data_IF_895503196171
#
_entry.id   IF_895503196171
#
_cell.length_a   1.000
_cell.length_b   1.000
_cell.length_c   1.000
_cell.angle_alpha   90.00
_cell.angle_beta   90.00
_cell.angle_gamma   90.00
#
_symmetry.space_group_name_H-M   'P 1'
#
loop_
_entity.id
_entity.type
_entity.pdbx_description
1 polymer ?
#
# COMPACT_ATOMS: atom_id res chain seq x y z
N UNK A 1 -23.11 -5.86 -10.96
CA UNK A 1 -21.59 -6.16 -10.23
C UNK A 1 -20.75 -5.57 -10.44
N UNK A 2 -20.24 -4.78 -11.79
CA UNK A 2 -19.32 -3.74 -12.29
C UNK A 2 -18.85 -2.53 -11.26
N UNK A 3 -19.35 -2.27 -10.56
CA UNK A 3 -19.18 -1.19 -9.47
C UNK A 3 -17.90 -1.13 -8.77
N UNK A 4 -18.30 -3.01 -8.14
CA UNK A 4 -17.52 -3.26 -6.88
C UNK A 4 -15.83 -3.51 -7.65
N UNK A 5 -15.69 -3.87 -8.55
CA UNK A 5 -14.80 -4.10 -9.23
C UNK A 5 -13.93 -2.54 -9.48
N UNK A 6 -14.79 -2.11 -10.14
CA UNK A 6 -13.95 -0.27 -10.18
C UNK A 6 -13.62 -0.01 -9.38
N UNK A 7 -14.29 0.17 -8.18
CA UNK A 7 -14.05 0.40 -6.70
C UNK A 7 -12.55 0.00 -6.31
N UNK A 8 -12.33 -1.28 -6.41
CA UNK A 8 -11.18 -2.03 -5.86
C UNK A 8 -9.73 -1.92 -7.45
N UNK A 9 -10.31 -1.00 -8.25
CA UNK A 9 -9.24 -0.56 -9.15
C UNK A 9 -9.04 0.72 -9.00
N UNK A 10 -9.89 1.65 -8.33
CA UNK A 10 -9.86 3.30 -7.88
C UNK A 10 -8.90 3.33 -6.62
N UNK A 11 -8.73 2.33 -5.32
CA UNK A 11 -8.26 2.09 -4.60
C UNK A 11 -6.99 1.72 -4.41
N UNK A 12 -6.56 0.82 -5.11
CA UNK A 12 -5.66 0.27 -6.07
C UNK A 12 -4.69 1.69 -6.68
N UNK A 13 -4.99 2.36 -7.58
CA UNK A 13 -4.53 3.00 -8.40
C UNK A 13 -4.58 4.56 -7.00
N UNK A 14 -5.02 4.72 -6.02
CA UNK A 14 -4.93 5.62 -5.30
C UNK A 14 -3.59 5.59 -4.23
N UNK A 15 -3.54 4.23 -4.00
CA UNK A 15 -2.93 3.68 -3.30
C UNK A 15 -1.29 3.65 -3.90
N UNK A 16 -0.78 3.80 -5.04
CA UNK A 16 0.30 3.64 -6.28
C UNK A 16 0.74 5.60 -6.39
N UNK A 17 -0.49 5.94 -6.84
CA UNK A 17 -0.43 7.15 -6.77
C UNK A 17 0.23 8.30 -5.48
N UNK A 18 -0.24 7.63 -4.18
CA UNK A 18 0.01 8.21 -2.85
C UNK A 18 1.57 7.39 -2.72
N UNK A 19 2.13 6.27 -2.71
CA UNK A 19 3.11 5.47 -2.98
C UNK A 19 4.20 6.30 -3.85
N UNK A 20 3.96 6.73 -5.34
CA UNK A 20 4.95 7.69 -5.81
C UNK A 20 5.21 8.96 -4.95
N UNK A 21 4.41 9.54 -4.33
CA UNK A 21 5.33 10.67 -3.87
C UNK A 21 5.39 10.50 -2.74
N UNK A 22 5.86 9.29 -2.13
CA UNK A 22 6.59 9.00 -0.80
C UNK A 22 7.85 8.94 -1.39
N UNK A 23 9.03 9.17 -0.93
CA UNK A 23 10.46 9.22 -1.52
C UNK A 23 10.71 7.84 -1.21
N UNK A 24 10.41 7.08 0.31
CA UNK A 24 10.75 5.82 0.89
C UNK A 24 10.11 4.65 -0.03
N UNK A 25 9.13 5.13 -0.95
CA UNK A 25 8.58 3.99 -1.83
C UNK A 25 8.71 4.12 -3.12
N UNK A 26 10.19 5.15 -3.27
CA UNK A 26 11.04 4.88 -4.98
C UNK A 26 11.43 3.82 -4.84
N UNK A 27 11.79 3.32 -6.13
CA UNK A 27 12.33 2.39 -6.55
C UNK A 27 13.81 2.97 -6.36
N UNK A 28 15.19 1.78 -5.69
CA UNK A 28 16.21 2.61 -5.96
C UNK A 28 17.03 3.27 -4.80
N UNK A 29 16.38 4.15 -4.41
CA UNK A 29 16.25 5.44 -4.02
C UNK A 29 16.00 4.95 -2.25
N UNK A 30 14.63 4.70 -2.36
CA UNK A 30 13.87 4.42 -0.78
C UNK A 30 13.58 2.99 0.12
N UNK A 31 13.70 3.13 1.24
CA UNK A 31 13.84 1.52 2.14
C UNK A 31 12.50 1.45 2.18
N UNK A 32 11.63 1.74 1.45
CA UNK A 32 9.53 1.32 1.33
C UNK A 32 9.29 1.48 2.68
N UNK A 33 8.22 2.01 2.63
CA UNK A 33 7.33 2.44 3.77
C UNK A 33 6.52 1.40 4.92
N UNK A 34 5.98 1.71 5.75
CA UNK A 34 5.38 0.84 6.48
C UNK A 34 3.72 1.08 5.99
N UNK A 35 3.06 -0.05 6.65
CA UNK A 35 1.71 -0.07 5.95
C UNK A 35 0.91 0.63 6.90
N UNK A 36 1.09 1.34 8.32
CA UNK A 36 0.83 2.41 8.53
C UNK A 36 0.71 3.85 8.05
N UNK A 37 2.04 3.82 7.75
CA UNK A 37 2.69 5.46 6.93
C UNK A 37 2.12 5.35 5.81
N UNK A 38 2.00 4.10 4.98
CA UNK A 38 1.19 4.81 3.68
C UNK A 38 -0.73 4.58 4.01
N UNK A 39 -1.02 3.89 4.95
CA UNK A 39 -2.56 4.18 5.11
C UNK A 39 -2.22 6.22 5.56
N UNK A 40 -1.93 6.27 6.36
CA UNK A 40 -1.84 7.91 6.53
C UNK A 40 -1.75 8.68 5.48
N UNK A 41 -0.61 8.49 5.05
CA UNK A 41 -0.31 9.20 3.67
C UNK A 41 -1.66 9.14 2.72
N UNK A 42 -2.45 8.31 2.52
CA UNK A 42 -3.03 7.90 1.25
C UNK A 42 -5.01 8.21 2.28
N UNK A 43 -4.86 8.71 3.22
CA UNK A 43 -5.97 8.89 3.76
C UNK A 43 -7.22 7.69 4.16
N UNK A 44 -6.27 6.43 4.30
CA UNK A 44 -6.96 5.44 4.34
C UNK A 44 -7.43 4.87 5.27
N UNK A 45 -7.47 5.53 6.31
CA UNK A 45 -8.24 5.63 7.96
C UNK A 45 -9.68 5.51 7.95
N UNK A 46 -9.63 4.08 8.32
CA UNK A 46 -11.66 3.82 8.31
C UNK A 46 -11.97 3.76 9.74
N UNK A 47 -10.52 4.04 10.83
CA UNK A 47 -11.00 4.74 12.20
C UNK A 47 -11.73 3.36 12.75
N UNK A 48 -11.29 2.10 12.71
CA UNK A 48 -11.99 0.75 13.01
C UNK A 48 -11.16 0.17 14.52
N UNK A 49 -11.73 -0.13 15.17
CA UNK A 49 -11.29 -0.46 16.88
C UNK A 49 -10.52 -2.09 16.70
N UNK A 50 -9.15 -1.68 16.16
CA UNK A 50 -8.07 -3.25 16.13
C UNK A 50 -8.11 -3.65 15.04
N UNK A 51 -8.79 -3.25 14.29
CA UNK A 51 -8.65 -3.42 12.47
C UNK A 51 -8.57 -2.32 11.57
N UNK A 52 -8.40 -1.51 12.11
CA UNK A 52 -7.59 -0.20 11.44
C UNK A 52 -6.29 -0.38 10.60
N UNK A 53 -5.87 -0.32 9.01
CA UNK A 53 -4.85 -1.32 8.60
C UNK A 53 -5.39 -2.33 7.55
N UNK A 54 -6.52 -2.90 8.14
CA UNK A 54 -7.09 -3.95 6.75
C UNK A 54 -6.77 -3.89 5.72
N UNK A 55 -7.35 -2.96 5.78
CA UNK A 55 -7.75 -2.20 4.40
C UNK A 55 -6.36 -2.05 2.87
N UNK A 56 -5.23 -1.01 3.54
CA UNK A 56 -4.66 -0.49 3.02
C UNK A 56 -3.96 -1.79 2.96
N UNK A 57 -3.46 -3.03 4.12
CA UNK A 57 -2.75 -4.45 3.77
C UNK A 57 -3.40 -5.20 2.75
N UNK A 58 -4.84 -4.72 2.48
CA UNK A 58 -5.11 -5.99 1.47
C UNK A 58 -5.37 -5.42 0.37
N UNK A 59 -5.24 -3.96 0.40
CA UNK A 59 -4.65 -3.29 -0.96
C UNK A 59 -3.16 -4.00 -1.70
N UNK A 60 -2.57 -3.65 -0.40
CA UNK A 60 -0.86 -3.88 -1.09
C UNK A 60 -0.59 -5.04 -1.06
N UNK A 61 -1.47 -6.42 -0.01
CA UNK A 61 -0.91 -7.56 -0.73
C UNK A 61 -1.66 -7.89 -2.27
N UNK A 62 -2.52 -7.17 -2.91
CA UNK A 62 -3.45 -7.82 -3.56
C UNK A 62 -2.03 -6.86 -5.37
N UNK A 63 -1.49 -5.81 -4.71
CA UNK A 63 -0.30 -4.90 -5.75
C UNK A 63 0.55 -6.18 -5.61
N UNK A 64 1.02 -6.41 -4.83
CA UNK A 64 1.97 -7.44 -4.72
C UNK A 64 1.85 -8.73 -5.83
N UNK A 65 0.33 -9.37 -5.47
CA UNK A 65 0.61 -10.17 -6.52
C UNK A 65 0.07 -9.51 -8.22
N UNK A 66 -0.07 -8.35 -8.02
CA UNK A 66 -0.25 -7.58 -9.38
C UNK A 66 1.28 -7.18 -10.02
N UNK A 67 2.41 -7.30 -9.41
CA UNK A 67 3.43 -7.33 -9.51
C UNK A 67 3.90 -5.93 -9.41
N UNK A 68 3.09 -4.75 -8.92
CA UNK A 68 3.59 -3.26 -9.01
C UNK A 68 3.67 -2.85 -8.03
N UNK A 69 3.94 -3.43 -6.14
CA UNK A 69 4.94 -3.29 -5.40
C UNK A 69 5.10 -4.51 -4.74
N UNK A 70 6.25 -4.35 -3.97
CA UNK A 70 6.99 -5.58 -3.18
C UNK A 70 7.29 -5.09 -1.92
N UNK A 71 7.80 -6.53 -1.25
CA UNK A 71 8.20 -5.85 0.15
C UNK A 71 9.71 -6.29 0.13
N UNK A 72 10.06 -5.00 0.65
CA UNK A 72 11.82 -4.34 0.67
C UNK A 72 11.97 -6.00 1.54
N UNK A 73 13.40 -6.67 0.92
CA UNK A 73 14.49 -7.53 1.57
C UNK A 73 14.81 -7.01 2.72
N UNK A 74 14.60 -7.98 3.76
CA UNK A 74 15.58 -7.74 5.08
C UNK A 74 14.25 -7.17 6.14
N UNK A 75 13.12 -6.99 5.28
CA UNK A 75 12.14 -6.48 6.59
C UNK A 75 11.47 -7.36 6.85
N UNK A 76 11.25 -8.07 6.85
CA UNK A 76 10.28 -9.40 6.94
C UNK A 76 9.22 -9.20 8.84
N UNK A 77 10.12 -9.03 9.53
CA UNK A 77 9.55 -8.36 10.98
C UNK A 77 8.78 -6.93 10.86
N UNK A 78 9.08 -6.52 9.79
CA UNK A 78 8.68 -4.92 9.92
C UNK A 78 8.44 -4.68 8.38
N UNK A 79 7.48 -5.55 7.91
CA UNK A 79 7.66 -5.49 6.07
C UNK A 79 7.07 -3.62 5.79
N UNK A 80 8.52 -3.59 5.19
CA UNK A 80 8.51 -2.15 4.14
C UNK A 80 8.21 -2.42 2.83
N UNK A 81 7.08 -1.57 2.52
CA UNK A 81 6.30 -1.46 1.04
C UNK A 81 7.46 -0.73 -0.05
N UNK A 82 7.22 -1.22 -1.26
CA UNK A 82 8.05 0.01 -2.01
C UNK A 82 7.71 -0.34 -3.64
N UNK A 83 7.49 0.62 -4.78
CA UNK A 83 7.26 0.02 -5.85
C UNK A 83 8.09 -0.53 -6.60
N UNK A 84 7.74 -1.04 -7.71
CA UNK A 84 8.41 -1.76 -8.82
C UNK A 84 7.99 -1.07 -10.03
#
# INVERSE_FOLDING_TARGET
MQRGKQLLVACKQHVLDTMQRMPECVPGIGRGAGNTDIQEAADLGLHLDRQDGWFTWSLLVSLINDGRVEVVPGTERRRRFRLR
#
